data_IF_062126890496
#
_entry.id   IF_062126890496
#
_cell.length_a   1.000
_cell.length_b   1.000
_cell.length_c   1.000
_cell.angle_alpha   90.00
_cell.angle_beta   90.00
_cell.angle_gamma   90.00
#
_symmetry.space_group_name_H-M   'P 1'
#
loop_
_entity.id
_entity.type
_entity.pdbx_description
1 polymer ?
#
# COMPACT_ATOMS: atom_id res chain seq x y z
N UNK A 1 -19.27 0.37 0.66
CA UNK A 1 -19.39 -0.15 -0.76
C UNK A 1 -17.65 -0.75 -0.49
N UNK A 2 -17.44 -2.16 -0.90
CA UNK A 2 -16.43 -3.08 -1.04
C UNK A 2 -15.58 -2.63 -1.92
N UNK A 3 -14.27 -1.95 -2.16
CA UNK A 3 -13.30 -1.56 -3.05
C UNK A 3 -13.08 -2.79 -3.94
N UNK A 4 -13.12 -2.70 -5.31
CA UNK A 4 -12.68 -4.12 -6.26
C UNK A 4 -11.13 -4.33 -5.44
N UNK A 5 -11.23 -5.52 -5.81
CA UNK A 5 -9.82 -6.09 -5.25
C UNK A 5 -8.53 -5.68 -6.42
N UNK A 6 -8.78 -5.70 -7.10
CA UNK A 6 -7.58 -5.21 -8.30
C UNK A 6 -7.06 -3.63 -8.22
N UNK A 7 -8.25 -2.72 -7.49
CA UNK A 7 -7.58 -1.52 -7.27
C UNK A 7 -7.06 -1.56 -5.94
N UNK A 8 -6.81 -2.31 -5.11
CA UNK A 8 -6.23 -2.76 -3.94
C UNK A 8 -4.92 -3.09 -4.29
N UNK A 9 -4.50 -3.95 -5.04
CA UNK A 9 -3.71 -4.58 -5.58
C UNK A 9 -2.67 -3.26 -6.25
N UNK A 10 -3.53 -2.45 -7.25
CA UNK A 10 -2.89 -1.83 -7.66
C UNK A 10 -2.19 -0.10 -6.90
N UNK A 11 -3.50 0.10 -5.88
CA UNK A 11 -2.93 0.71 -5.00
C UNK A 11 -2.07 0.62 -4.33
N UNK A 12 -1.39 -0.58 -3.52
CA UNK A 12 -0.52 -1.09 -2.83
C UNK A 12 0.50 -0.93 -3.59
N UNK A 13 0.58 -1.79 -4.75
CA UNK A 13 2.12 -2.23 -5.61
C UNK A 13 2.43 -0.45 -5.73
N UNK A 14 1.58 0.35 -6.32
CA UNK A 14 1.67 2.17 -6.54
C UNK A 14 2.71 2.57 -5.61
N UNK A 15 1.99 1.97 -3.74
CA UNK A 15 2.29 3.04 -2.89
C UNK A 15 4.54 2.14 -2.04
N UNK A 16 4.45 1.11 -2.70
CA UNK A 16 5.53 0.84 -2.65
C UNK A 16 6.42 0.88 -3.25
N UNK A 17 6.01 1.08 -4.57
CA UNK A 17 6.67 2.10 -5.09
C UNK A 17 7.58 2.98 -5.32
N UNK A 18 6.52 3.81 -4.54
CA UNK A 18 6.76 5.52 -3.88
C UNK A 18 7.75 5.43 -2.42
N UNK A 19 7.41 4.44 -2.31
CA UNK A 19 8.18 4.33 -0.85
C UNK A 19 9.47 3.45 -0.87
N UNK A 20 9.86 2.66 -1.98
CA UNK A 20 10.85 2.21 -2.77
C UNK A 20 12.22 3.30 -3.11
N UNK A 21 11.28 4.18 -4.22
CA UNK A 21 11.71 5.19 -4.50
C UNK A 21 12.13 6.70 -3.95
N UNK A 22 11.27 6.60 -2.57
CA UNK A 22 11.72 8.17 -1.95
C UNK A 22 12.95 8.58 -1.65
N UNK A 23 13.25 9.34 -1.78
CA UNK A 23 14.78 9.48 -0.50
C UNK A 23 14.38 10.04 0.95
N UNK A 24 12.89 10.33 1.09
CA UNK A 24 12.50 10.83 2.54
C UNK A 24 12.24 9.47 3.46
N UNK A 25 12.98 9.15 3.90
CA UNK A 25 12.76 7.79 5.45
C UNK A 25 11.83 8.45 6.13
N UNK A 26 10.80 9.36 6.23
CA UNK A 26 10.34 9.75 6.88
C UNK A 26 8.72 8.89 6.31
N UNK A 27 8.96 9.53 5.09
CA UNK A 27 7.60 9.17 3.82
C UNK A 27 7.72 7.60 3.97
N UNK A 28 9.01 6.92 3.51
CA UNK A 28 8.82 5.60 3.63
C UNK A 28 8.42 4.54 4.87
N UNK A 29 8.81 5.47 5.98
CA UNK A 29 8.22 4.85 7.34
C UNK A 29 6.77 5.15 7.21
N UNK A 30 6.21 6.13 6.53
CA UNK A 30 5.15 6.30 6.70
C UNK A 30 3.91 5.00 6.09
N UNK A 31 4.58 5.43 4.76
CA UNK A 31 3.74 4.49 3.61
C UNK A 31 3.64 2.78 4.27
N UNK A 32 4.62 2.41 4.84
CA UNK A 32 5.17 1.22 5.43
C UNK A 32 3.25 0.55 5.86
N UNK A 33 2.80 0.80 7.03
CA UNK A 33 1.61 1.07 7.94
C UNK A 33 0.35 0.79 7.00
N UNK A 34 0.41 1.41 6.13
CA UNK A 34 -0.67 1.56 4.75
C UNK A 34 -0.66 0.41 4.17
N UNK A 35 0.37 0.27 3.12
CA UNK A 35 0.58 -0.35 2.30
C UNK A 35 0.30 -2.17 3.52
N UNK A 36 0.40 -2.14 4.65
CA UNK A 36 0.60 -3.49 5.57
C UNK A 36 -0.99 -3.93 5.31
N UNK A 37 -1.79 -2.91 6.19
CA UNK A 37 -3.56 -2.24 6.15
C UNK A 37 -4.07 -2.83 4.46
N UNK A 38 -3.27 -2.43 3.49
CA UNK A 38 -3.88 -2.80 2.78
C UNK A 38 -4.08 -4.46 1.80
N UNK A 39 -2.68 -4.79 2.66
CA UNK A 39 -2.40 -6.34 1.87
C UNK A 39 -3.42 -7.31 2.96
N UNK A 40 -3.45 -6.71 4.03
CA UNK A 40 -4.13 -7.33 5.12
C UNK A 40 -5.72 -7.52 4.50
N UNK A 41 -6.08 -6.69 4.18
CA UNK A 41 -7.47 -6.46 3.64
C UNK A 41 -7.69 -6.99 2.51
N UNK A 42 -6.92 -7.08 1.17
CA UNK A 42 -6.87 -7.98 0.03
C UNK A 42 -6.93 -9.78 0.73
N UNK A 43 -6.04 -10.15 1.57
CA UNK A 43 -6.43 -11.48 1.90
C UNK A 43 -7.20 -12.06 3.05
N UNK A 44 -7.85 -10.91 3.58
CA UNK A 44 -9.13 -11.04 4.18
C UNK A 44 -10.87 -10.99 3.65
N UNK A 45 -10.40 -10.80 2.08
CA UNK A 45 -11.65 -10.41 1.28
C UNK A 45 -12.08 -11.94 0.25
#
# INVERSE_FOLDING_TARGET
MKLPTDFLIALSTKLTEIADNTADIETAAELGPIIGKINERITND
#
